data_IF_935091869721
#
_entry.id   IF_935091869721
#
_cell.length_a   1.000
_cell.length_b   1.000
_cell.length_c   1.000
_cell.angle_alpha   90.00
_cell.angle_beta   90.00
_cell.angle_gamma   90.00
#
_symmetry.space_group_name_H-M   'P 1'
#
loop_
_entity.id
_entity.type
_entity.pdbx_description
1 polymer ?
#
# COMPACT_ATOMS: atom_id res chain seq x y z
N UNK A 1 16.97 -8.33 -3.69
CA UNK A 1 18.45 -8.37 -4.35
C UNK A 1 19.96 -7.75 -2.76
N UNK A 2 19.35 -7.29 -1.98
CA UNK A 2 20.11 -7.27 -0.72
C UNK A 2 20.26 -8.67 0.51
N UNK A 3 18.75 -9.04 0.34
CA UNK A 3 18.90 -10.47 0.82
C UNK A 3 18.32 -11.54 0.20
N UNK A 4 19.34 -12.18 -0.61
CA UNK A 4 18.44 -12.85 -1.91
C UNK A 4 17.89 -14.14 -1.45
N UNK A 5 18.39 -15.07 -0.41
CA UNK A 5 17.59 -15.80 0.84
C UNK A 5 16.15 -15.69 1.62
N UNK A 6 16.33 -14.69 1.65
CA UNK A 6 15.53 -14.28 2.44
C UNK A 6 13.89 -14.57 2.32
N UNK A 7 13.33 -15.47 2.27
CA UNK A 7 12.42 -15.84 1.90
C UNK A 7 10.50 -15.56 2.42
N UNK A 8 11.00 -14.96 3.93
CA UNK A 8 10.51 -14.48 4.91
C UNK A 8 9.23 -13.26 4.71
N UNK A 9 10.49 -12.84 4.05
CA UNK A 9 9.50 -11.48 3.68
C UNK A 9 9.48 -11.35 2.20
N UNK A 10 7.82 -11.10 2.37
CA UNK A 10 6.83 -11.12 1.43
C UNK A 10 6.36 -9.40 0.80
N UNK A 11 6.00 -10.08 -0.33
CA UNK A 11 5.57 -8.81 -0.81
C UNK A 11 3.90 -9.27 -1.23
N UNK A 12 2.97 -8.05 -0.45
CA UNK A 12 1.65 -8.04 -0.87
C UNK A 12 1.14 -7.11 -1.27
N UNK A 13 0.47 -7.37 -2.79
CA UNK A 13 0.00 -6.01 -3.22
C UNK A 13 -1.38 -6.28 -3.14
N UNK A 14 -1.87 -5.24 -3.48
CA UNK A 14 -3.53 -5.01 -2.91
C UNK A 14 -3.70 -4.17 -4.32
N UNK A 15 -4.74 -4.68 -4.55
CA UNK A 15 -5.75 -3.59 -5.82
C UNK A 15 -7.04 -3.96 -6.11
N UNK A 16 -7.49 -3.02 -6.50
CA UNK A 16 -9.09 -3.55 -7.12
C UNK A 16 -9.03 -4.45 -8.59
N UNK A 17 -7.75 -3.60 -9.67
CA UNK A 17 -7.96 -3.53 -10.89
C UNK A 17 -8.60 -3.41 -11.59
N UNK A 18 -9.74 -2.60 -11.16
CA UNK A 18 -10.83 -1.71 -11.82
C UNK A 18 -11.10 -0.24 -11.50
N UNK A 19 -10.05 -0.26 -10.98
CA UNK A 19 -9.90 2.33 -10.62
C UNK A 19 -10.78 1.54 -9.01
N UNK A 20 -10.88 3.30 -8.79
CA UNK A 20 -11.54 3.97 -7.34
C UNK A 20 -12.89 2.53 -7.20
N UNK A 21 -12.93 1.81 -5.95
CA UNK A 21 -13.57 1.40 -5.43
C UNK A 21 -15.37 2.54 -5.18
N UNK A 22 -14.88 4.25 -4.64
CA UNK A 22 -15.94 4.43 -4.64
C UNK A 22 -15.28 5.69 -4.03
N UNK A 23 -16.11 6.63 -4.09
CA UNK A 23 -15.35 8.20 -3.27
C UNK A 23 -16.07 8.14 -2.23
N UNK A 24 -15.61 9.44 -0.94
CA UNK A 24 -16.15 10.48 0.15
C UNK A 24 -16.36 11.72 0.07
N UNK A 25 -16.52 12.10 0.79
CA UNK A 25 -16.90 13.90 0.89
C UNK A 25 -15.38 14.61 1.09
N UNK A 26 -14.20 13.59 1.66
CA UNK A 26 -12.74 14.00 1.61
C UNK A 26 -12.34 13.59 0.02
N UNK A 27 -12.85 13.20 -0.65
CA UNK A 27 -11.98 13.24 -1.94
C UNK A 27 -12.29 13.90 -2.99
N UNK A 28 -11.40 14.42 -4.02
CA UNK A 28 -11.88 15.79 -4.69
C UNK A 28 -13.20 14.94 -5.56
N UNK A 29 -14.17 16.03 -5.57
CA UNK A 29 -15.10 16.32 -6.55
C UNK A 29 -15.68 15.89 -7.89
N UNK A 30 -14.43 15.51 -8.58
CA UNK A 30 -13.74 15.63 -10.26
C UNK A 30 -13.62 14.28 -10.42
N UNK A 31 -13.49 13.28 -9.21
CA UNK A 31 -13.13 11.79 -9.38
C UNK A 31 -14.23 10.82 -9.07
N UNK A 32 -14.28 9.36 -9.96
CA UNK A 32 -15.55 8.79 -9.98
C UNK A 32 -15.51 7.24 -9.24
N UNK A 33 -16.05 6.98 -9.30
CA UNK A 33 -16.14 5.49 -8.90
C UNK A 33 -15.57 4.85 -10.37
N UNK A 34 -14.45 3.68 -10.41
CA UNK A 34 -13.55 2.96 -11.49
C UNK A 34 -12.75 4.10 -12.24
N UNK A 35 -12.32 5.34 -11.95
CA UNK A 35 -11.38 6.03 -12.26
C UNK A 35 -10.14 5.27 -12.09
N UNK A 36 -9.22 5.69 -12.90
CA UNK A 36 -7.19 4.93 -12.69
C UNK A 36 -7.81 3.57 -12.62
N UNK A 37 -8.30 2.76 -13.47
CA UNK A 37 -8.60 1.57 -13.44
C UNK A 37 -7.70 1.02 -14.40
N UNK A 38 -6.81 -0.10 -13.91
CA UNK A 38 -5.73 -0.80 -14.97
C UNK A 38 -6.19 -1.51 -15.92
N UNK A 39 -5.34 -1.58 -17.39
CA UNK A 39 -5.87 -1.93 -18.51
C UNK A 39 -6.49 -3.58 -18.41
N UNK A 40 -7.43 -3.95 -19.24
CA UNK A 40 -8.11 -5.34 -19.27
C UNK A 40 -6.80 -6.06 -19.18
N UNK A 41 -7.18 -7.36 -18.02
CA UNK A 41 -6.22 -8.32 -18.05
C UNK A 41 -5.14 -7.90 -17.65
N UNK A 42 -4.68 -6.60 -16.89
CA UNK A 42 -3.25 -6.19 -16.16
C UNK A 42 -2.88 -6.82 -14.75
N UNK A 43 -3.81 -7.27 -14.26
CA UNK A 43 -3.40 -8.39 -12.68
C UNK A 43 -3.13 -9.58 -13.59
N UNK A 44 -3.46 -10.74 -14.62
CA UNK A 44 -2.51 -11.71 -14.97
C UNK A 44 -1.27 -11.40 -15.45
N UNK A 45 -1.09 -10.03 -16.24
CA UNK A 45 0.25 -9.71 -16.66
C UNK A 45 1.06 -9.34 -15.68
N UNK A 46 0.90 -9.29 -14.62
CA UNK A 46 1.38 -8.40 -13.70
C UNK A 46 2.17 -9.53 -12.80
N UNK A 47 1.07 -11.03 -12.71
CA UNK A 47 1.39 -12.25 -12.03
C UNK A 47 2.06 -12.71 -12.80
N UNK A 48 2.30 -12.84 -14.24
CA UNK A 48 3.10 -13.47 -15.00
C UNK A 48 4.66 -13.18 -15.02
N UNK A 49 4.33 -11.50 -14.94
CA UNK A 49 5.66 -10.67 -14.65
C UNK A 49 6.42 -11.40 -13.15
N UNK A 50 5.86 -11.20 -12.26
CA UNK A 50 6.08 -11.98 -10.93
C UNK A 50 6.82 -12.88 -11.00
N UNK A 51 6.28 -14.09 -11.68
CA UNK A 51 6.37 -15.37 -12.01
C UNK A 51 7.91 -15.23 -12.26
N UNK A 52 7.92 -15.10 -13.28
CA UNK A 52 9.42 -14.72 -14.01
C UNK A 52 10.31 -14.39 -13.42
N UNK A 53 9.83 -12.91 -12.62
CA UNK A 53 11.34 -12.82 -11.90
C UNK A 53 11.26 -13.57 -10.65
N UNK A 54 10.20 -14.38 -10.25
CA UNK A 54 11.16 -15.34 -9.13
C UNK A 54 11.71 -16.56 -9.33
N UNK A 55 11.05 -17.33 -10.78
CA UNK A 55 12.61 -17.93 -11.99
C UNK A 55 14.36 -17.49 -11.56
N UNK A 56 14.11 -16.25 -11.65
CA UNK A 56 15.66 -15.84 -11.74
C UNK A 56 16.15 -15.47 -10.09
N UNK A 57 15.32 -15.74 -9.25
CA UNK A 57 15.39 -15.94 -7.82
C UNK A 57 16.65 -17.06 -7.57
N UNK A 58 17.53 -16.86 -6.09
CA UNK A 58 18.26 -18.26 -5.75
C UNK A 58 16.93 -19.26 -5.28
N UNK A 59 15.97 -18.44 -4.91
CA UNK A 59 15.00 -19.84 -3.76
C UNK A 59 14.30 -19.43 -5.01
N UNK A 60 13.81 -19.84 -6.13
CA UNK A 60 12.76 -19.95 -7.02
C UNK A 60 11.55 -20.53 -7.01
N UNK A 61 12.01 -21.78 -5.90
CA UNK A 61 11.05 -22.86 -5.94
C UNK A 61 9.71 -22.55 -4.42
N UNK A 62 10.41 -21.10 -4.10
CA UNK A 62 9.15 -20.46 -2.75
C UNK A 62 8.96 -19.42 -2.77
N UNK A 63 7.35 -19.15 -3.50
CA UNK A 63 6.88 -17.63 -4.00
C UNK A 63 7.09 -16.65 -2.58
N UNK A 64 7.44 -15.58 -3.13
CA UNK A 64 7.84 -14.40 -1.77
C UNK A 64 6.80 -13.06 -2.30
N UNK A 65 6.00 -13.76 -3.21
CA UNK A 65 5.24 -12.35 -3.54
C UNK A 65 3.63 -13.10 -3.93
N UNK A 66 2.39 -12.10 -3.24
CA UNK A 66 0.50 -11.95 -3.39
C UNK A 66 0.00 -11.40 -3.40
N UNK A 67 -0.38 -11.08 -4.79
CA UNK A 67 -1.58 -10.52 -5.66
C UNK A 67 -3.16 -10.43 -4.82
N UNK A 68 -3.81 -9.57 -3.77
CA UNK A 68 -4.88 -9.53 -3.86
C UNK A 68 -5.84 -8.88 -3.97
N UNK A 69 -6.82 -9.66 -5.15
CA UNK A 69 -7.54 -8.49 -5.71
C UNK A 69 -8.80 -8.31 -4.55
N UNK A 70 -9.31 -6.51 -4.89
CA UNK A 70 -10.46 -6.32 -4.55
C UNK A 70 -10.08 -4.83 -3.27
N UNK A 71 -11.31 -4.03 -2.67
CA UNK A 71 -11.20 -2.93 -2.19
C UNK A 71 -10.74 -3.57 -0.95
N UNK A 72 -9.67 -2.94 -0.46
CA UNK A 72 -8.36 -3.15 0.23
C UNK A 72 -9.06 -2.85 1.64
N UNK A 73 -10.73 -1.63 1.88
CA UNK A 73 -10.36 -1.50 3.05
C UNK A 73 -11.16 -2.92 3.73
N UNK A 74 -11.54 -4.31 2.72
CA UNK A 74 -11.99 -5.56 2.85
C UNK A 74 -10.71 -6.41 3.49
N UNK A 75 -9.92 -6.52 2.18
CA UNK A 75 -9.16 -7.52 1.78
C UNK A 75 -7.76 -7.22 2.69
N UNK A 76 -7.18 -6.78 2.93
CA UNK A 76 -6.69 -6.04 3.99
C UNK A 76 -6.81 -6.76 5.28
N UNK A 77 -7.90 -6.72 6.15
CA UNK A 77 -8.58 -7.14 7.06
C UNK A 77 -9.10 -8.53 7.07
N UNK A 78 -8.88 -9.10 5.96
CA UNK A 78 -9.13 -10.02 5.68
C UNK A 78 -7.70 -10.95 5.87
N UNK A 79 -6.37 -10.55 5.10
CA UNK A 79 -5.22 -10.89 5.14
C UNK A 79 -4.94 -10.53 6.36
N UNK A 80 -4.99 -10.02 7.36
CA UNK A 80 -4.50 -9.76 8.57
C UNK A 80 -5.00 -10.81 9.67
N UNK A 81 -6.24 -10.81 9.51
CA UNK A 81 -7.54 -12.26 9.97
C UNK A 81 -6.67 -13.61 9.70
N UNK A 82 -6.29 -13.87 8.49
CA UNK A 82 -5.93 -15.41 8.00
C UNK A 82 -4.56 -15.26 8.73
N UNK A 83 -3.58 -14.16 8.68
CA UNK A 83 -2.16 -14.33 8.86
C UNK A 83 -1.89 -13.57 9.85
N UNK A 84 -1.98 -13.75 11.21
CA UNK A 84 -2.02 -12.91 12.51
C UNK A 84 -0.39 -12.45 12.74
N UNK A 85 0.33 -13.11 12.29
CA UNK A 85 1.76 -13.12 12.62
C UNK A 85 2.64 -12.20 12.06
N UNK A 86 1.64 -11.59 10.75
CA UNK A 86 2.28 -10.65 10.18
C UNK A 86 2.77 -8.99 11.23
N UNK A 87 4.29 -8.90 10.45
CA UNK A 87 5.02 -7.59 10.63
C UNK A 87 4.75 -7.10 9.58
N UNK A 88 4.62 -5.56 9.37
CA UNK A 88 5.00 -4.77 8.54
C UNK A 88 5.93 -4.15 8.61
N UNK A 89 7.41 -4.40 7.60
CA UNK A 89 8.61 -3.31 7.70
C UNK A 89 8.62 -2.12 7.06
N UNK A 90 7.45 -2.44 5.62
CA UNK A 90 7.77 -1.14 5.14
C UNK A 90 5.96 -1.71 4.20
N UNK A 91 5.14 -0.15 4.10
CA UNK A 91 4.20 -0.16 3.82
C UNK A 91 3.51 0.89 2.74
N UNK A 92 3.65 1.04 1.40
CA UNK A 92 3.39 2.15 0.64
C UNK A 92 1.78 2.37 0.25
N UNK A 93 1.37 3.61 0.67
CA UNK A 93 0.40 4.05 0.25
C UNK A 93 0.02 4.76 -1.59
N UNK A 94 -0.52 4.48 -2.51
CA UNK A 94 -0.95 4.60 -3.70
C UNK A 94 -2.46 4.45 -4.11
N UNK A 95 -2.98 5.11 -2.59
CA UNK A 95 -4.26 5.01 -2.52
C UNK A 95 -5.58 6.37 -3.47
N UNK A 96 -5.02 7.44 -3.10
CA UNK A 96 -5.31 8.81 -3.46
C UNK A 96 -6.79 9.21 -2.67
N UNK A 97 -7.11 8.18 -2.23
CA UNK A 97 -8.42 8.30 -1.59
C UNK A 97 -8.12 7.96 -0.22
N UNK A 98 -8.97 9.17 0.72
CA UNK A 98 -9.36 9.30 2.15
C UNK A 98 -9.57 8.14 2.86
N UNK A 99 -10.86 7.10 2.30
CA UNK A 99 -11.39 6.06 3.44
C UNK A 99 -10.96 5.23 3.25
N UNK A 100 -9.95 4.24 2.26
CA UNK A 100 -9.24 3.41 1.89
C UNK A 100 -7.99 3.54 2.62
N UNK A 101 -6.99 4.36 2.53
CA UNK A 101 -6.44 5.01 3.41
C UNK A 101 -6.38 4.81 4.73
N UNK A 102 -7.36 5.66 5.24
CA UNK A 102 -7.78 5.46 6.70
C UNK A 102 -7.79 4.00 7.21
N UNK A 103 -8.68 3.23 6.58
CA UNK A 103 -8.88 2.04 7.28
C UNK A 103 -7.66 1.30 7.10
N UNK A 104 -7.01 1.22 5.82
CA UNK A 104 -5.64 0.44 5.75
C UNK A 104 -4.52 0.65 7.11
N UNK A 105 -4.67 2.50 7.63
CA UNK A 105 -3.85 2.51 8.42
C UNK A 105 -4.06 2.66 10.13
N UNK A 106 -5.26 2.27 10.12
CA UNK A 106 -5.97 1.93 11.66
C UNK A 106 -5.65 0.06 11.79
N UNK A 107 -5.90 -0.72 10.65
CA UNK A 107 -5.95 -1.97 10.58
C UNK A 107 -4.38 -2.47 10.71
N UNK A 108 -3.42 -1.65 9.89
CA UNK A 108 -1.79 -2.12 10.06
C UNK A 108 -1.20 -1.85 11.21
N UNK A 109 -2.32 -0.65 12.15
CA UNK A 109 -1.16 -0.50 13.06
C UNK A 109 -0.28 -0.86 14.32
N UNK A 110 -1.73 -2.16 14.39
CA UNK A 110 -0.84 -2.96 15.62
C UNK A 110 -0.18 -3.99 14.71
N UNK A 111 0.47 -4.20 13.50
CA UNK A 111 1.27 -5.16 12.59
C UNK A 111 2.56 -4.52 12.47
N UNK A 112 3.06 -2.68 12.94
CA UNK A 112 3.48 -2.08 12.65
C UNK A 112 4.94 -2.07 13.67
N UNK A 113 6.21 -2.58 13.46
CA UNK A 113 7.40 -2.36 14.50
C UNK A 113 8.27 -1.09 14.79
N UNK A 114 8.73 -0.71 15.45
CA UNK A 114 9.62 0.46 15.60
C UNK A 114 10.64 0.02 14.39
N UNK A 115 10.98 1.39 13.81
CA UNK A 115 11.71 0.92 12.71
C UNK A 115 10.41 0.46 10.88
N UNK A 116 9.53 0.41 11.34
CA UNK A 116 8.47 0.07 10.57
C UNK A 116 8.45 1.54 9.01
N UNK A 117 8.77 1.39 8.13
CA UNK A 117 8.83 2.36 7.25
C UNK A 117 6.66 2.56 6.39
N UNK A 118 6.05 3.62 6.69
CA UNK A 118 4.94 4.00 5.85
C UNK A 118 5.48 5.38 4.93
N UNK A 119 5.34 4.65 3.30
CA UNK A 119 5.45 5.55 2.16
C UNK A 119 4.29 5.87 1.57
N UNK A 120 4.22 7.24 1.31
CA UNK A 120 2.90 7.60 0.73
C UNK A 120 2.91 8.64 -0.68
N UNK A 121 2.18 7.92 -1.65
CA UNK A 121 2.42 9.03 -3.11
C UNK A 121 2.10 10.36 -3.01
N UNK A 122 0.94 10.76 -2.52
CA UNK A 122 0.78 12.06 -2.48
C UNK A 122 0.39 12.60 -1.48
N UNK A 123 1.58 13.17 -0.23
CA UNK A 123 1.00 13.74 1.06
C UNK A 123 1.32 15.17 0.64
N UNK A 124 0.51 15.80 1.33
CA UNK A 124 0.24 17.33 0.93
C UNK A 124 -0.06 17.58 -0.38
N UNK A 125 -0.68 16.60 -1.24
CA UNK A 125 -1.31 17.56 -2.61
C UNK A 125 -2.67 17.95 -2.49
N UNK A 126 -3.06 19.17 -2.88
CA UNK A 126 -4.40 19.75 -3.04
C UNK A 126 -5.37 18.88 -3.72
N UNK A 127 -4.89 17.99 -5.02
CA UNK A 127 -5.68 17.38 -5.60
C UNK A 127 -6.12 15.99 -4.79
N UNK A 128 -5.47 15.27 -3.96
CA UNK A 128 -5.46 14.54 -3.66
C UNK A 128 -5.27 14.51 -2.20
N UNK A 129 -6.34 15.22 -1.41
CA UNK A 129 -6.29 15.23 -0.23
C UNK A 129 -6.56 14.42 1.17
N UNK A 130 -6.63 13.30 0.15
CA UNK A 130 -7.35 11.97 0.93
C UNK A 130 -6.19 11.15 1.87
N UNK A 131 -5.16 11.07 1.31
CA UNK A 131 -3.89 10.32 2.05
C UNK A 131 -3.53 11.44 4.00
N UNK A 132 -3.28 13.29 3.19
CA UNK A 132 -3.11 13.54 4.04
C UNK A 132 -4.21 13.68 5.35
N UNK A 133 -5.20 13.56 5.04
CA UNK A 133 -6.16 13.98 6.22
C UNK A 133 -6.49 12.55 6.57
N UNK A 134 -6.34 11.08 5.83
CA UNK A 134 -6.19 10.04 6.95
C UNK A 134 -5.07 9.83 7.68
N UNK A 135 -3.68 10.16 7.97
CA UNK A 135 -2.87 10.17 8.16
C UNK A 135 -2.91 11.08 9.63
N UNK A 136 -3.40 12.35 9.32
CA UNK A 136 -3.63 13.75 10.59
C UNK A 136 -4.31 12.55 11.66
N UNK A 137 -6.15 12.07 11.05
CA UNK A 137 -6.87 11.19 12.05
C UNK A 137 -6.30 10.21 12.49
N UNK A 138 -5.54 9.13 12.13
CA UNK A 138 -5.11 8.03 12.70
C UNK A 138 -3.30 8.24 13.48
N UNK A 139 -2.70 9.07 13.12
CA UNK A 139 -1.63 9.27 13.46
C UNK A 139 -1.31 10.02 14.27
N UNK A 140 -0.93 11.25 13.96
CA UNK A 140 -1.40 12.81 14.28
C UNK A 140 0.05 12.83 13.47
N UNK A 141 0.32 14.31 13.12
CA UNK A 141 1.30 15.08 12.16
C UNK A 141 2.74 14.99 13.36
N UNK A 142 2.16 15.38 14.77
CA UNK A 142 3.46 15.72 15.59
C UNK A 142 4.24 14.52 16.25
N UNK A 143 3.78 13.03 16.10
CA UNK A 143 4.32 12.13 16.79
C UNK A 143 5.32 11.44 15.78
N UNK A 144 5.99 11.94 14.24
CA UNK A 144 6.36 11.62 13.05
C UNK A 144 7.33 12.95 12.59
N UNK A 145 8.48 12.72 12.59
CA UNK A 145 9.21 13.46 11.25
C UNK A 145 8.49 12.65 10.06
N UNK A 146 8.19 13.94 8.78
CA UNK A 146 7.54 13.41 7.50
C UNK A 146 9.24 13.75 6.49
N UNK A 147 9.82 12.46 6.19
CA UNK A 147 10.51 12.94 4.84
C UNK A 147 9.81 12.99 3.62
N UNK A 148 11.20 13.26 2.81
CA UNK A 148 10.31 13.40 1.67
C UNK A 148 11.47 12.58 0.69
N UNK A 149 11.10 12.14 -0.83
CA UNK A 149 12.07 11.72 -1.53
C UNK A 149 12.91 12.19 -1.73
N UNK A 150 14.02 12.41 -1.90
CA UNK A 150 15.18 13.55 -2.56
C UNK A 150 14.70 13.20 -4.02
N UNK A 151 14.33 12.01 -4.88
CA UNK A 151 14.23 11.89 -6.59
C UNK A 151 12.80 12.17 -7.08
N UNK A 152 11.86 12.42 -5.83
CA UNK A 152 10.69 12.27 -6.15
C UNK A 152 9.64 13.36 -5.51
N UNK A 153 9.07 14.96 -6.09
CA UNK A 153 8.87 15.47 -5.26
C UNK A 153 7.21 15.26 -4.71
N UNK A 154 6.67 14.32 -4.86
CA UNK A 154 5.17 13.86 -4.20
C UNK A 154 5.79 13.27 -3.38
N UNK A 155 6.49 11.80 -3.33
CA UNK A 155 6.21 10.73 -2.17
C UNK A 155 6.89 11.48 -1.49
N UNK A 156 6.94 10.86 0.25
CA UNK A 156 7.04 10.72 1.35
C UNK A 156 6.82 9.66 2.56
N UNK A 157 7.22 9.64 3.33
CA UNK A 157 7.52 8.47 4.35
C UNK A 157 7.75 8.88 5.48
N UNK A 158 7.21 8.09 6.73
CA UNK A 158 7.33 8.30 7.89
C UNK A 158 8.04 7.03 8.64
N UNK A 159 8.59 6.95 9.48
CA UNK A 159 9.25 5.70 10.27
C UNK A 159 8.92 6.00 11.49
N UNK A 160 8.21 4.53 12.02
CA UNK A 160 7.62 4.58 13.09
C UNK A 160 8.81 4.35 14.27
N UNK A 161 8.75 5.10 15.15
CA UNK A 161 9.28 5.58 16.30
C UNK A 161 9.34 4.67 17.74
#
# INVERSE_FOLDING_TARGET
>A
ILEPFNHNRKIIGFDTWEGFPGTSSQDPTNIKARDYGATKDYEKYLEELLQYHETESPISHIKKYQLIKGDISNTLQQYLEENPETIISFAYFDLDLYKPTKDCLRLIKGHLAKGSVLGFDQLNDGNFPGETIALKEVFGLDKFEIQRSPISPLQSYIIIK
#
